data_IF_277473553737
#
_entry.id   IF_277473553737
#
_cell.length_a   1.000
_cell.length_b   1.000
_cell.length_c   1.000
_cell.angle_alpha   90.00
_cell.angle_beta   90.00
_cell.angle_gamma   90.00
#
_symmetry.space_group_name_H-M   'P 1'
#
loop_
_entity.id
_entity.type
_entity.pdbx_description
1 polymer ?
#
# COMPACT_ATOMS: atom_id res chain seq x y z
N UNK A 1 31.18 -4.98 38.48
CA UNK A 1 30.19 -5.09 37.20
C UNK A 1 29.14 -5.70 37.47
N UNK A 2 28.04 -5.13 37.95
CA UNK A 2 26.50 -5.89 37.54
C UNK A 2 26.41 -5.80 36.53
N UNK A 3 26.12 -6.76 35.95
CA UNK A 3 25.41 -7.52 34.66
C UNK A 3 23.97 -6.65 35.42
N UNK A 4 23.64 -5.81 33.99
CA UNK A 4 21.75 -6.04 33.95
C UNK A 4 21.12 -6.75 33.85
N UNK A 5 20.79 -7.76 34.67
CA UNK A 5 19.96 -8.45 33.67
C UNK A 5 18.69 -7.73 33.46
N UNK A 6 18.14 -7.04 32.16
CA UNK A 6 17.15 -7.11 31.76
C UNK A 6 16.33 -7.53 32.13
N UNK A 7 15.20 -7.54 33.56
CA UNK A 7 13.98 -8.02 33.70
C UNK A 7 13.63 -8.36 32.72
N UNK A 8 13.28 -9.02 31.61
CA UNK A 8 12.67 -9.30 30.13
C UNK A 8 11.27 -9.18 30.94
N UNK A 9 10.65 -8.13 30.00
CA UNK A 9 8.69 -8.05 29.83
C UNK A 9 8.79 -9.31 29.44
N UNK A 10 7.94 -10.47 30.41
CA UNK A 10 7.44 -11.79 30.55
C UNK A 10 6.37 -11.28 29.55
N UNK A 11 7.03 -12.17 27.92
CA UNK A 11 5.95 -11.84 27.00
C UNK A 11 5.34 -13.14 26.54
N UNK A 12 4.18 -13.38 26.01
CA UNK A 12 2.81 -14.69 25.21
C UNK A 12 3.00 -13.63 24.01
N UNK A 13 3.67 -14.27 23.21
CA UNK A 13 3.12 -13.82 22.15
C UNK A 13 2.18 -14.77 21.31
N UNK A 14 0.90 -14.65 20.44
CA UNK A 14 -0.16 -15.40 20.53
C UNK A 14 0.41 -15.67 19.15
N UNK A 15 -0.49 -16.77 18.51
CA UNK A 15 -0.01 -17.18 16.90
C UNK A 15 -1.80 -17.86 16.13
N UNK A 16 -1.91 -17.26 15.19
CA UNK A 16 -2.99 -18.14 14.33
C UNK A 16 -2.87 -19.92 14.33
N UNK A 17 -3.67 -20.70 13.94
CA UNK A 17 -3.57 -22.07 12.97
C UNK A 17 -2.22 -22.14 12.22
N UNK A 18 -2.46 -20.91 11.32
CA UNK A 18 -1.27 -20.86 10.45
C UNK A 18 0.34 -20.39 11.34
N UNK A 19 0.37 -20.28 12.71
CA UNK A 19 1.03 -19.67 12.76
C UNK A 19 1.14 -18.46 12.78
N UNK A 20 0.59 -17.61 12.02
CA UNK A 20 1.07 -15.95 11.80
C UNK A 20 0.91 -15.45 13.36
N UNK A 21 2.03 -15.30 14.02
CA UNK A 21 1.55 -14.00 14.93
C UNK A 21 0.29 -12.77 14.85
N UNK A 22 -0.65 -12.79 15.83
CA UNK A 22 -1.72 -11.82 15.77
C UNK A 22 -2.25 -11.06 16.77
N UNK A 23 -1.13 -11.50 18.26
CA UNK A 23 -0.69 -11.02 19.52
C UNK A 23 0.10 -10.60 20.18
N UNK A 24 0.36 -9.77 21.08
CA UNK A 24 1.39 -10.06 22.08
C UNK A 24 0.86 -9.63 23.70
N UNK A 25 0.93 -10.76 24.59
CA UNK A 25 0.55 -10.11 26.22
C UNK A 25 1.87 -9.60 26.98
N UNK A 26 1.88 -8.03 27.55
CA UNK A 26 2.64 -7.87 28.28
C UNK A 26 2.48 -8.79 29.30
N UNK A 27 3.30 -8.79 30.78
CA UNK A 27 3.21 -9.51 31.87
C UNK A 27 2.73 -10.58 31.99
N UNK A 28 2.35 -11.66 30.84
CA UNK A 28 1.68 -12.81 30.62
C UNK A 28 3.47 -13.91 30.21
N UNK A 29 3.23 -14.73 31.35
CA UNK A 29 4.47 -15.73 31.64
C UNK A 29 4.18 -17.31 31.68
N UNK A 30 2.82 -17.15 31.02
CA UNK A 30 2.18 -18.66 31.62
C UNK A 30 1.28 -18.87 30.17
N UNK A 31 2.09 -19.64 28.94
CA UNK A 31 1.37 -19.93 28.27
C UNK A 31 -0.12 -21.20 28.59
N UNK A 32 -1.19 -21.19 28.11
CA UNK A 32 -2.34 -21.15 28.50
C UNK A 32 -2.85 -22.62 27.43
N UNK A 33 -2.18 -21.96 25.95
CA UNK A 33 -3.06 -22.68 25.34
C UNK A 33 -0.68 -23.01 24.73
N UNK A 34 -1.10 -24.09 24.14
CA UNK A 34 0.27 -24.34 24.06
C UNK A 34 0.40 -24.68 21.78
N UNK A 35 -0.70 -24.67 21.59
CA UNK A 35 -0.92 -24.88 20.02
C UNK A 35 -0.80 -23.03 19.34
N UNK A 36 -1.16 -22.37 20.48
CA UNK A 36 -1.10 -20.68 19.57
C UNK A 36 -0.37 -19.89 20.02
N UNK A 37 0.66 -20.40 21.59
CA UNK A 37 1.07 -19.46 22.37
C UNK A 37 2.55 -20.16 22.50
N UNK A 38 3.15 -19.17 22.60
CA UNK A 38 4.28 -19.02 23.22
C UNK A 38 5.15 -17.89 23.87
N UNK A 39 6.29 -18.43 24.42
CA UNK A 39 7.25 -17.68 25.73
C UNK A 39 7.97 -16.85 24.47
N UNK A 40 8.40 -18.06 23.40
CA UNK A 40 9.37 -17.19 22.45
C UNK A 40 9.44 -15.92 21.62
N UNK A 41 9.95 -15.34 21.91
CA UNK A 41 9.59 -13.71 20.81
C UNK A 41 10.51 -13.89 19.81
N UNK A 42 9.79 -13.65 18.77
CA UNK A 42 9.85 -13.75 16.90
C UNK A 42 11.18 -12.40 16.63
N UNK A 43 11.75 -12.83 15.78
CA UNK A 43 13.31 -11.58 15.42
C UNK A 43 13.04 -10.62 15.08
N UNK A 44 13.73 -9.87 15.25
CA UNK A 44 13.32 -8.13 14.92
C UNK A 44 13.79 -8.36 13.39
N UNK A 45 12.68 -7.44 12.41
CA UNK A 45 13.52 -7.39 11.58
C UNK A 45 12.17 -8.50 10.19
N UNK A 46 11.71 -9.54 10.80
CA UNK A 46 10.85 -10.37 10.18
C UNK A 46 9.35 -9.60 9.52
N UNK A 47 8.77 -9.60 8.90
CA UNK A 47 7.67 -9.71 7.60
C UNK A 47 7.03 -10.69 8.02
N UNK A 48 5.77 -10.81 8.92
CA UNK A 48 4.61 -11.76 8.46
C UNK A 48 5.38 -12.88 9.56
N UNK A 49 5.91 -12.54 10.85
CA UNK A 49 6.44 -13.66 11.74
C UNK A 49 5.53 -14.72 11.77
N UNK A 50 5.38 -15.93 11.36
CA UNK A 50 4.93 -17.40 11.69
C UNK A 50 5.72 -18.38 12.64
N UNK A 51 5.23 -18.63 13.71
CA UNK A 51 5.68 -19.66 14.63
C UNK A 51 5.63 -20.96 13.90
N UNK A 52 6.68 -21.65 13.99
CA UNK A 52 7.00 -23.29 13.44
C UNK A 52 6.88 -23.70 14.89
N UNK A 53 5.53 -24.61 15.19
CA UNK A 53 5.40 -24.85 16.59
C UNK A 53 6.11 -26.49 16.86
N UNK A 54 7.01 -26.88 15.55
CA UNK A 54 7.78 -28.38 15.60
C UNK A 54 9.64 -27.62 15.89
N UNK A 55 9.82 -27.37 15.43
CA UNK A 55 11.17 -26.72 15.51
C UNK A 55 11.01 -25.25 16.29
N UNK A 56 10.19 -24.83 17.00
CA UNK A 56 10.23 -23.56 18.21
C UNK A 56 10.51 -22.50 17.52
N UNK A 57 10.64 -22.60 16.18
CA UNK A 57 11.01 -21.03 15.82
C UNK A 57 10.48 -20.17 15.08
N UNK A 58 10.55 -18.99 14.97
CA UNK A 58 9.74 -17.99 13.93
C UNK A 58 10.54 -18.14 12.36
N UNK A 59 9.57 -18.08 11.85
CA UNK A 59 10.05 -17.92 10.56
C UNK A 59 9.17 -16.54 9.89
N UNK A 60 9.63 -15.97 8.59
CA UNK A 60 8.94 -14.85 8.31
C UNK A 60 9.54 -14.42 6.91
N UNK A 61 9.28 -13.88 6.19
CA UNK A 61 9.94 -12.48 5.05
C UNK A 61 10.78 -12.04 5.18
N UNK A 62 11.85 -10.63 4.68
CA UNK A 62 12.65 -10.06 4.72
C UNK A 62 11.76 -9.00 4.32
N UNK A 63 12.23 -7.88 4.21
CA UNK A 63 12.03 -6.46 3.82
C UNK A 63 11.95 -6.70 2.75
N UNK A 64 12.96 -7.03 2.14
CA UNK A 64 12.95 -7.13 0.74
C UNK A 64 12.12 -8.19 0.32
N UNK A 65 11.92 -9.07 0.42
CA UNK A 65 10.35 -10.41 -0.05
C UNK A 65 9.55 -9.24 -0.38
N UNK A 66 9.36 -9.04 1.28
CA UNK A 66 7.75 -7.93 1.45
C UNK A 66 7.81 -6.81 0.24
N UNK A 67 8.86 -6.37 0.31
CA UNK A 67 8.81 -5.03 -1.02
C UNK A 67 8.41 -5.44 -2.18
N UNK A 68 8.44 -6.25 -2.34
CA UNK A 68 8.38 -7.10 -3.76
C UNK A 68 6.80 -7.51 -3.79
N UNK A 69 5.93 -8.01 -2.60
CA UNK A 69 4.56 -8.40 -2.82
C UNK A 69 4.05 -7.59 -2.26
N UNK A 70 4.37 -5.95 -2.09
CA UNK A 70 3.37 -4.97 -1.42
C UNK A 70 4.35 -3.70 -2.19
N UNK A 71 4.40 -3.60 -3.50
CA UNK A 71 5.25 -2.54 -3.99
C UNK A 71 4.00 -1.20 -3.45
N UNK A 72 4.99 -0.39 -3.09
CA UNK A 72 4.45 0.93 -2.35
C UNK A 72 4.01 1.62 -3.43
N UNK A 73 2.41 1.69 -3.83
CA UNK A 73 1.56 2.37 -4.70
C UNK A 73 1.47 3.98 -3.95
N UNK A 74 1.58 4.94 -3.78
CA UNK A 74 1.18 5.87 -3.16
C UNK A 74 0.13 6.34 -3.44
N UNK A 75 -1.10 6.59 -2.81
CA UNK A 75 -1.97 7.69 -3.32
C UNK A 75 -1.92 8.85 -4.37
N UNK A 76 -1.92 9.51 -5.28
CA UNK A 76 -1.82 10.49 -5.70
C UNK A 76 -2.35 11.86 -4.88
N UNK A 77 -1.60 12.51 -5.20
CA UNK A 77 -1.55 14.12 -4.09
C UNK A 77 -2.83 14.50 -4.43
N UNK A 78 -3.17 14.99 -3.57
CA UNK A 78 -4.39 16.10 -3.92
C UNK A 78 -4.23 17.10 -4.90
N UNK A 79 -2.78 17.60 -5.15
CA UNK A 79 -2.19 18.13 -5.92
C UNK A 79 -2.71 17.48 -7.28
N UNK A 80 -1.47 16.41 -7.75
CA UNK A 80 -1.86 15.47 -8.65
C UNK A 80 -3.22 15.44 -9.07
N UNK A 81 -3.63 15.51 -8.28
CA UNK A 81 -5.40 15.50 -8.94
C UNK A 81 -6.15 16.59 -9.28
N UNK A 82 -5.62 17.53 -8.51
CA UNK A 82 -6.15 18.64 -9.23
C UNK A 82 -5.21 19.49 -10.43
N UNK A 83 -3.94 19.00 -10.62
CA UNK A 83 -3.33 18.98 -11.98
C UNK A 83 -3.85 18.41 -12.81
N UNK A 84 -4.55 16.71 -12.87
CA UNK A 84 -5.03 16.03 -13.58
C UNK A 84 -6.36 16.50 -13.92
N UNK A 85 -7.24 17.08 -13.19
CA UNK A 85 -8.52 18.32 -13.16
C UNK A 85 -8.09 18.64 -14.58
N UNK A 86 -7.53 19.93 -14.30
CA UNK A 86 -6.97 20.60 -14.73
C UNK A 86 -6.07 20.88 -15.89
N UNK A 87 -5.85 19.79 -16.42
CA UNK A 87 -5.23 18.98 -18.00
C UNK A 87 -6.44 18.53 -18.30
N UNK A 88 -7.19 17.50 -17.75
CA UNK A 88 -8.70 17.33 -18.75
C UNK A 88 -9.67 18.52 -19.03
N UNK A 89 -9.77 19.14 -17.96
CA UNK A 89 -10.70 20.49 -18.41
C UNK A 89 -10.42 21.18 -19.51
N UNK A 90 -8.77 21.33 -19.74
CA UNK A 90 -7.99 22.08 -20.62
C UNK A 90 -8.66 21.29 -22.25
N UNK A 91 -7.61 20.09 -21.92
CA UNK A 91 -7.71 18.92 -23.35
C UNK A 91 -9.33 19.20 -24.00
N UNK A 92 -10.54 18.97 -23.00
CA UNK A 92 -11.64 18.95 -23.71
C UNK A 92 -12.15 20.51 -24.09
N UNK A 93 -11.46 22.04 -23.27
CA UNK A 93 -11.70 22.85 -23.73
C UNK A 93 -10.74 23.09 -25.46
N UNK A 94 -10.26 22.80 -25.66
CA UNK A 94 -9.38 22.80 -26.70
C UNK A 94 -10.16 22.35 -27.66
N UNK A 95 -10.45 20.71 -27.68
CA UNK A 95 -11.55 20.11 -28.61
C UNK A 95 -12.46 20.87 -29.20
N UNK A 96 -13.07 21.38 -28.15
CA UNK A 96 -14.52 22.31 -28.24
C UNK A 96 -13.81 23.36 -29.39
N UNK A 97 -13.23 23.96 -28.96
CA UNK A 97 -12.53 25.22 -29.84
C UNK A 97 -12.00 24.64 -31.54
N UNK A 98 -11.51 24.16 -31.82
CA UNK A 98 -11.23 23.18 -32.60
C UNK A 98 -12.27 22.50 -33.58
N UNK A 99 -13.02 22.24 -32.65
CA UNK A 99 -14.60 22.20 -33.59
C UNK A 99 -15.27 23.13 -33.82
N UNK A 100 -15.56 24.42 -32.80
CA UNK A 100 -16.14 25.77 -33.39
C UNK A 100 -15.06 26.08 -34.54
N UNK A 101 -13.86 25.97 -34.42
CA UNK A 101 -13.16 26.69 -36.01
C UNK A 101 -13.47 25.99 -37.08
N UNK A 102 -13.60 24.37 -36.48
CA UNK A 102 -13.84 23.60 -38.14
C UNK A 102 -15.16 24.29 -38.68
N UNK A 103 -16.42 24.64 -37.95
CA UNK A 103 -17.79 25.22 -37.99
C UNK A 103 -17.79 26.07 -38.83
N UNK A 104 -16.63 27.49 -38.23
CA UNK A 104 -16.35 28.65 -39.19
C UNK A 104 -16.32 28.39 -40.36
N UNK A 105 -15.11 27.67 -40.40
CA UNK A 105 -14.34 27.88 -41.83
C UNK A 105 -15.10 26.87 -42.40
N UNK A 106 -16.21 25.83 -42.57
CA UNK A 106 -17.11 24.92 -42.91
C UNK A 106 -18.38 26.64 -43.64
N UNK A 107 -18.98 27.18 -42.71
CA UNK A 107 -19.60 28.11 -42.92
C UNK A 107 -19.07 29.40 -43.75
N UNK A 108 -18.10 30.00 -43.64
CA UNK A 108 -17.44 30.93 -44.66
C UNK A 108 -17.40 29.85 -45.93
N UNK A 109 -16.87 29.00 -46.36
CA UNK A 109 -16.39 27.85 -47.34
C UNK A 109 -18.08 28.00 -47.77
N UNK A 110 -19.37 28.04 -47.44
CA UNK A 110 -20.57 27.59 -47.89
C UNK A 110 -20.86 29.36 -48.30
N UNK A 111 -20.21 30.00 -47.79
CA UNK A 111 -20.59 31.77 -47.84
C UNK A 111 -19.66 32.22 -49.16
N UNK A 112 -18.70 31.51 -49.13
CA UNK A 112 -17.60 31.87 -50.52
C UNK A 112 -17.43 31.35 -51.63
N UNK A 113 -18.16 30.28 -51.83
CA UNK A 113 -18.84 29.57 -52.86
C UNK A 113 -19.93 29.87 -53.58
N UNK A 114 -20.69 30.72 -53.22
CA UNK A 114 -21.88 31.18 -53.69
C UNK A 114 -21.82 32.44 -54.76
N UNK A 115 -20.77 32.78 -54.75
CA UNK A 115 -20.21 33.77 -55.71
C UNK A 115 -18.87 33.31 -56.91
N UNK A 116 -19.78 32.45 -58.28
CA UNK A 116 -19.33 32.25 -59.26
C UNK A 116 -19.97 31.57 -60.05
N UNK A 117 -21.24 31.81 -60.36
CA UNK A 117 -22.18 31.16 -61.60
C UNK A 117 -22.73 32.41 -62.51
#
# INVERSE_FOLDING_TARGET
MEILQFRGVKMVYKFDDSGLLIDYFPDKNTVEDAEHETLIAPPDGLYEPRFDIKSQTWTGISETEWDKEHPYNPEPSVIDKAIAALTLQMAKQSEKQDEFNAQLLLKLAQLGGGANV
#
